data_IF_328757800449
#
_entry.id   IF_328757800449
#
_cell.length_a   1.000
_cell.length_b   1.000
_cell.length_c   1.000
_cell.angle_alpha   90.00
_cell.angle_beta   90.00
_cell.angle_gamma   90.00
#
_symmetry.space_group_name_H-M   'P 1'
#
loop_
_entity.id
_entity.type
_entity.pdbx_description
1 polymer ?
#
# COMPACT_ATOMS: atom_id res chain seq x y z
N UNK A 1 -1.40 -1.92 31.24
CA UNK A 1 -2.52 -0.89 31.80
C UNK A 1 -3.58 -0.81 30.79
N UNK A 2 -4.43 -1.35 30.41
CA UNK A 2 -5.55 -1.73 29.25
C UNK A 2 -6.48 -0.33 29.41
N UNK A 3 -6.56 0.58 28.91
CA UNK A 3 -7.65 1.61 28.77
C UNK A 3 -8.71 1.12 28.18
N UNK A 4 -10.06 1.07 29.16
CA UNK A 4 -11.03 0.31 28.37
C UNK A 4 -11.67 1.56 27.36
N UNK A 5 -12.66 1.65 26.48
CA UNK A 5 -12.89 2.41 25.77
C UNK A 5 -13.60 3.64 26.98
N UNK A 6 -13.10 5.15 26.70
CA UNK A 6 -14.64 5.83 27.76
C UNK A 6 -15.71 6.00 26.90
N UNK A 7 -17.09 5.25 27.18
CA UNK A 7 -18.01 5.30 26.86
C UNK A 7 -19.12 6.95 27.02
N UNK A 8 -18.41 7.21 28.27
CA UNK A 8 -18.84 8.42 28.80
C UNK A 8 -19.17 10.01 27.76
N UNK A 9 -18.07 9.97 26.69
CA UNK A 9 -18.50 11.45 26.95
C UNK A 9 -19.14 11.67 24.82
N UNK A 10 -19.47 10.90 24.71
CA UNK A 10 -20.65 11.11 22.73
C UNK A 10 -19.73 11.30 21.93
N UNK A 11 -18.21 11.16 21.86
CA UNK A 11 -17.42 11.62 20.78
C UNK A 11 -17.29 10.20 20.08
N UNK A 12 -17.26 10.68 18.65
CA UNK A 12 -17.14 9.40 17.37
C UNK A 12 -16.18 8.73 17.62
N UNK A 13 -15.65 7.38 17.61
CA UNK A 13 -14.64 6.44 17.07
C UNK A 13 -13.26 6.97 16.60
N UNK A 14 -12.31 6.99 16.98
CA UNK A 14 -10.87 7.40 16.14
C UNK A 14 -11.15 7.64 14.90
N UNK A 15 -11.49 6.08 14.60
CA UNK A 15 -11.63 6.30 13.22
C UNK A 15 -12.35 7.34 12.52
N UNK A 16 -13.70 7.34 12.85
CA UNK A 16 -14.65 8.27 12.10
C UNK A 16 -14.45 9.92 12.39
N UNK A 17 -13.58 10.11 13.61
CA UNK A 17 -12.76 11.39 13.02
C UNK A 17 -11.71 11.91 12.00
N UNK A 18 -10.65 10.62 12.45
CA UNK A 18 -10.01 10.86 11.09
C UNK A 18 -10.48 10.75 10.07
N UNK A 19 -11.84 10.21 9.53
CA UNK A 19 -12.33 9.87 8.12
C UNK A 19 -12.85 11.23 7.86
N UNK A 20 -13.32 11.82 8.84
CA UNK A 20 -14.50 13.44 9.54
C UNK A 20 -13.43 14.81 8.58
N UNK A 21 -12.13 14.76 9.33
CA UNK A 21 -10.93 15.23 8.76
C UNK A 21 -10.59 15.24 7.52
N UNK A 22 -10.72 14.07 7.01
CA UNK A 22 -9.84 14.06 6.00
C UNK A 22 -10.93 14.13 4.76
N UNK A 23 -12.34 13.76 5.15
CA UNK A 23 -13.20 14.59 3.98
C UNK A 23 -13.35 16.43 4.34
N UNK A 24 -12.96 16.59 5.61
CA UNK A 24 -12.97 18.13 5.60
C UNK A 24 -12.09 18.36 4.56
N UNK A 25 -10.33 18.02 4.76
CA UNK A 25 -9.39 18.20 4.39
C UNK A 25 -9.50 18.52 2.53
N UNK A 26 -9.92 16.93 2.37
CA UNK A 26 -10.43 16.71 0.68
C UNK A 26 -11.44 17.98 0.07
N UNK A 27 -12.25 18.01 0.93
CA UNK A 27 -13.23 19.34 0.71
C UNK A 27 -12.93 20.69 0.61
N UNK A 28 -11.89 21.25 1.41
CA UNK A 28 -10.53 22.54 0.62
C UNK A 28 -10.53 22.12 -0.52
N UNK A 29 -8.98 21.31 -0.77
CA UNK A 29 -9.00 21.25 -1.67
C UNK A 29 -9.61 20.98 -2.99
N UNK A 30 -10.27 20.25 -2.76
CA UNK A 30 -11.51 20.02 -4.29
C UNK A 30 -11.68 21.48 -4.72
N UNK A 31 -12.11 22.58 -4.72
CA UNK A 31 -12.09 23.75 -5.34
C UNK A 31 -10.65 23.88 -6.39
N UNK A 32 -9.49 23.82 -5.79
CA UNK A 32 -8.66 23.92 -6.54
C UNK A 32 -8.36 23.13 -7.22
N UNK A 33 -8.60 21.80 -7.39
CA UNK A 33 -8.65 20.89 -8.55
C UNK A 33 -8.55 21.36 -10.04
N UNK A 34 -8.39 20.81 -10.78
CA UNK A 34 -8.67 21.15 -12.74
C UNK A 34 -9.62 20.17 -12.38
N UNK A 35 -10.65 20.55 -13.06
CA UNK A 35 -12.14 19.62 -13.41
C UNK A 35 -11.84 18.44 -14.22
N UNK A 36 -10.73 18.54 -15.03
CA UNK A 36 -10.14 17.26 -15.90
C UNK A 36 -9.44 16.26 -14.88
N UNK A 37 -8.88 17.00 -13.65
CA UNK A 37 -8.10 16.07 -12.74
C UNK A 37 -9.63 15.21 -12.32
N UNK A 38 -10.29 16.03 -11.61
CA UNK A 38 -11.76 15.19 -10.64
C UNK A 38 -12.19 14.37 -11.38
N UNK A 39 -12.44 14.44 -12.87
CA UNK A 39 -13.45 13.21 -13.81
C UNK A 39 -11.91 12.35 -13.99
N UNK A 40 -10.53 12.57 -13.97
CA UNK A 40 -9.84 11.30 -14.26
C UNK A 40 -9.66 10.26 -12.80
N UNK A 41 -10.24 11.06 -11.78
CA UNK A 41 -9.87 10.14 -10.65
C UNK A 41 -11.19 9.63 -10.39
N UNK A 42 -12.24 10.31 -10.56
CA UNK A 42 -13.44 9.83 -10.77
C UNK A 42 -13.96 8.56 -11.82
N UNK A 43 -13.60 8.73 -12.88
CA UNK A 43 -13.13 7.36 -13.41
C UNK A 43 -12.43 6.28 -13.20
N UNK A 44 -10.73 7.06 -12.58
CA UNK A 44 -10.43 5.89 -12.21
C UNK A 44 -11.32 5.29 -10.76
N UNK A 45 -11.76 5.42 -9.94
CA UNK A 45 -12.17 5.09 -8.70
C UNK A 45 -13.74 4.08 -9.38
N UNK A 46 -14.65 4.44 -10.29
CA UNK A 46 -15.21 3.75 -10.94
C UNK A 46 -14.55 2.65 -11.94
N UNK A 47 -13.39 2.73 -12.07
CA UNK A 47 -12.97 1.34 -13.11
C UNK A 47 -12.30 0.44 -11.98
N UNK A 48 -11.45 0.86 -10.40
CA UNK A 48 -10.73 -0.03 -9.55
C UNK A 48 -12.16 -0.95 -9.13
N UNK A 49 -13.18 -0.12 -8.93
CA UNK A 49 -14.35 -0.82 -7.77
C UNK A 49 -15.12 -1.80 -9.00
N UNK A 50 -15.09 -1.56 -9.88
CA UNK A 50 -16.09 -2.17 -10.91
C UNK A 50 -14.96 -3.64 -11.31
N UNK A 51 -13.33 -3.38 -11.35
CA UNK A 51 -12.79 -4.37 -11.59
C UNK A 51 -12.60 -5.32 -10.04
N UNK A 52 -12.53 -4.58 -9.01
CA UNK A 52 -11.98 -5.11 -7.97
C UNK A 52 -13.23 -5.99 -7.14
N UNK A 53 -14.21 -5.49 -7.10
CA UNK A 53 -15.24 -5.51 -6.35
C UNK A 53 -16.46 -6.91 -6.80
N UNK A 54 -15.84 -7.16 -8.39
CA UNK A 54 -16.69 -7.86 -8.99
C UNK A 54 -17.02 -9.21 -8.28
N UNK A 55 -16.59 -10.37 -8.03
CA UNK A 55 -17.17 -10.80 -6.91
C UNK A 55 -18.54 -10.76 -6.31
N UNK A 56 -18.41 -9.42 -5.56
CA UNK A 56 -19.71 -8.93 -5.17
C UNK A 56 -20.93 -8.76 -6.23
N UNK A 57 -20.44 -8.15 -7.10
CA UNK A 57 -21.35 -7.62 -8.61
C UNK A 57 -22.17 -8.79 -8.81
N UNK A 58 -20.87 -10.36 -9.28
CA UNK A 58 -21.84 -11.47 -9.47
C UNK A 58 -22.25 -12.11 -8.76
N UNK A 59 -22.59 -12.40 -7.20
CA UNK A 59 -23.29 -12.70 -6.21
C UNK A 59 -24.78 -11.82 -6.70
N UNK A 60 -24.58 -10.77 -6.39
CA UNK A 60 -25.60 -9.69 -6.53
C UNK A 60 -26.49 -10.13 -7.93
N UNK A 61 -25.85 -10.42 -8.81
CA UNK A 61 -26.44 -10.77 -10.39
C UNK A 61 -27.13 -11.96 -10.10
N UNK A 62 -26.32 -12.84 -9.76
CA UNK A 62 -27.03 -14.31 -9.27
C UNK A 62 -28.26 -14.50 -8.89
N UNK A 63 -28.14 -13.53 -7.62
CA UNK A 63 -29.60 -13.56 -6.56
C UNK A 63 -30.43 -12.69 -7.36
N UNK A 64 -30.24 -11.91 -7.90
CA UNK A 64 -31.49 -10.64 -8.91
C UNK A 64 -31.63 -11.65 -9.86
N UNK A 65 -30.40 -12.74 -10.39
CA UNK A 65 -31.43 -13.60 -11.64
C UNK A 65 -32.46 -14.46 -10.94
N UNK A 66 -31.93 -15.36 -9.96
CA UNK A 66 -33.28 -16.27 -8.97
C UNK A 66 -34.09 -15.74 -8.88
N UNK A 67 -34.03 -14.20 -8.12
CA UNK A 67 -35.53 -13.50 -7.73
C UNK A 67 -36.58 -13.14 -9.11
N UNK A 68 -36.16 -13.11 -10.24
CA UNK A 68 -36.81 -12.90 -11.35
C UNK A 68 -37.66 -13.84 -12.01
N UNK A 69 -36.72 -15.11 -11.40
CA UNK A 69 -37.93 -16.02 -11.32
C UNK A 69 -39.02 -16.18 -10.02
N UNK A 70 -38.99 -15.88 -8.92
CA UNK A 70 -39.83 -16.05 -8.18
C UNK A 70 -40.64 -15.26 -7.88
N UNK A 71 -40.52 -13.77 -8.46
CA UNK A 71 -41.52 -12.56 -8.57
C UNK A 71 -41.38 -12.35 -9.69
N UNK A 72 -43.30 -12.12 -10.01
CA UNK A 72 -44.36 -11.58 -10.97
C UNK A 72 -43.75 -10.47 -11.37
N UNK A 73 -42.61 -9.80 -11.82
CA UNK A 73 -42.31 -8.61 -12.51
C UNK A 73 -42.77 -8.14 -14.39
N UNK A 74 -43.17 -7.17 -14.53
CA UNK A 74 -43.44 -6.52 -15.76
C UNK A 74 -42.80 -6.99 -17.05
N UNK A 75 -42.73 -7.76 -17.79
CA UNK A 75 -42.22 -8.94 -19.21
C UNK A 75 -40.70 -7.23 -19.37
N UNK A 76 -40.91 -6.56 -19.58
CA UNK A 76 -39.41 -5.25 -20.03
C UNK A 76 -38.61 -5.13 -18.60
N UNK A 77 -39.00 -5.16 -17.86
CA UNK A 77 -37.97 -5.36 -16.43
C UNK A 77 -37.66 -6.53 -15.90
N UNK A 78 -38.13 -7.53 -16.02
CA UNK A 78 -37.64 -8.83 -16.30
C UNK A 78 -36.47 -8.87 -16.77
N UNK A 79 -36.67 -8.79 -18.15
CA UNK A 79 -35.85 -8.88 -19.43
C UNK A 79 -34.56 -8.50 -19.37
N UNK A 80 -34.50 -6.85 -18.82
CA UNK A 80 -33.45 -5.78 -18.44
C UNK A 80 -32.54 -6.17 -17.24
N UNK A 81 -33.38 -6.90 -16.38
CA UNK A 81 -32.88 -7.12 -15.02
C UNK A 81 -32.07 -8.67 -15.10
N UNK A 82 -32.39 -9.38 -15.81
CA UNK A 82 -31.91 -10.82 -16.60
C UNK A 82 -30.62 -10.22 -17.75
N UNK A 83 -30.99 -9.16 -18.09
CA UNK A 83 -30.21 -9.14 -19.02
C UNK A 83 -28.58 -8.56 -18.31
N UNK A 84 -28.96 -7.20 -17.65
CA UNK A 84 -28.07 -6.70 -16.50
C UNK A 84 -27.12 -8.01 -15.75
N UNK A 85 -28.10 -8.77 -14.83
CA UNK A 85 -27.45 -9.89 -14.59
C UNK A 85 -26.42 -10.68 -15.35
N UNK A 86 -26.80 -11.14 -16.45
CA UNK A 86 -25.68 -12.23 -17.02
C UNK A 86 -24.83 -11.07 -17.67
N UNK A 87 -24.92 -9.72 -17.71
CA UNK A 87 -23.52 -9.33 -18.21
C UNK A 87 -22.47 -8.95 -16.71
N UNK A 88 -23.05 -8.92 -15.59
CA UNK A 88 -22.47 -8.98 -14.55
C UNK A 88 -22.07 -9.85 -14.08
N UNK A 89 -22.33 -11.04 -14.64
CA UNK A 89 -21.54 -12.81 -14.38
C UNK A 89 -20.96 -12.68 -14.97
N UNK A 90 -20.81 -12.24 -16.72
CA UNK A 90 -19.65 -12.19 -17.55
C UNK A 90 -18.78 -11.31 -17.67
N UNK A 91 -18.71 -10.50 -17.00
CA UNK A 91 -17.47 -9.47 -16.30
C UNK A 91 -16.98 -10.22 -15.43
N UNK A 92 -17.71 -10.50 -14.23
CA UNK A 92 -17.17 -11.66 -13.04
C UNK A 92 -16.41 -12.38 -14.03
N UNK A 93 -16.55 -13.82 -15.09
CA UNK A 93 -15.89 -14.48 -15.23
C UNK A 93 -14.56 -14.17 -16.12
N UNK A 94 -14.93 -12.58 -16.74
CA UNK A 94 -13.37 -11.87 -17.53
C UNK A 94 -12.19 -11.70 -16.11
N UNK A 95 -12.92 -10.77 -15.09
CA UNK A 95 -12.33 -10.64 -13.73
C UNK A 95 -11.03 -11.81 -12.92
N UNK A 96 -11.99 -12.63 -12.89
CA UNK A 96 -11.33 -14.19 -12.76
C UNK A 96 -10.07 -14.77 -13.51
N UNK A 97 -10.63 -14.64 -14.60
CA UNK A 97 -9.41 -14.97 -15.89
C UNK A 97 -7.90 -13.68 -15.69
N UNK A 98 -8.66 -12.71 -15.52
CA UNK A 98 -7.77 -11.56 -15.61
C UNK A 98 -6.98 -12.13 -14.03
N UNK A 99 -7.51 -11.78 -13.15
CA UNK A 99 -6.87 -12.51 -11.69
C UNK A 99 -6.34 -13.80 -11.90
N UNK A 100 -6.25 -14.71 -12.77
CA UNK A 100 -5.84 -16.36 -13.11
C UNK A 100 -4.42 -15.58 -13.69
N UNK A 101 -4.55 -14.88 -15.20
CA UNK A 101 -3.15 -14.17 -15.23
C UNK A 101 -2.72 -13.18 -14.56
N UNK A 102 -2.71 -12.39 -13.53
CA UNK A 102 -2.09 -11.99 -13.29
C UNK A 102 -0.89 -12.92 -11.41
N UNK A 103 -1.81 -14.28 -11.22
CA UNK A 103 -1.08 -14.98 -10.40
C UNK A 103 -0.37 -15.62 -11.12
N UNK A 104 -0.02 -15.88 -12.75
CA UNK A 104 0.84 -16.52 -13.76
C UNK A 104 2.04 -15.63 -13.77
N UNK A 105 1.89 -14.22 -13.84
CA UNK A 105 2.97 -12.83 -13.91
C UNK A 105 3.76 -13.06 -12.73
N UNK A 106 2.69 -13.12 -11.32
CA UNK A 106 3.41 -13.33 -10.00
C UNK A 106 4.60 -14.17 -9.98
N UNK A 107 4.10 -15.61 -10.28
CA UNK A 107 4.65 -17.04 -10.56
C UNK A 107 6.09 -17.08 -11.10
N UNK A 108 5.73 -16.20 -12.05
CA UNK A 108 7.09 -15.64 -13.33
C UNK A 108 8.17 -14.86 -12.78
N UNK A 109 7.57 -13.80 -12.36
CA UNK A 109 8.69 -12.90 -11.37
C UNK A 109 9.12 -13.38 -10.25
N UNK A 110 9.10 -14.32 -9.54
CA UNK A 110 9.03 -15.00 -8.35
C UNK A 110 9.38 -16.22 -8.39
N UNK A 111 9.31 -16.78 -9.76
CA UNK A 111 10.18 -18.41 -9.67
C UNK A 111 11.59 -18.74 -9.54
N UNK A 112 12.32 -18.05 -9.17
CA UNK A 112 13.48 -17.88 -8.63
C UNK A 112 13.53 -17.52 -7.02
N UNK A 113 12.77 -17.50 -6.10
CA UNK A 113 12.41 -17.51 -5.26
C UNK A 113 11.51 -18.68 -4.68
N UNK A 114 12.50 -18.98 -3.83
CA UNK A 114 12.76 -20.36 -3.00
C UNK A 114 12.44 -20.07 -1.58
N UNK A 115 11.28 -20.69 -0.81
CA UNK A 115 11.12 -20.35 0.65
C UNK A 115 11.48 -21.42 0.88
N UNK A 116 11.48 -22.06 2.19
CA UNK A 116 11.39 -23.73 3.00
C UNK A 116 10.35 -23.77 3.82
N UNK A 117 9.17 -23.30 3.30
CA UNK A 117 7.96 -23.91 3.56
C UNK A 117 6.53 -23.50 2.71
N UNK A 118 5.33 -24.19 2.93
CA UNK A 118 4.31 -23.64 2.24
C UNK A 118 3.64 -22.07 2.52
N UNK A 119 3.81 -21.27 1.83
CA UNK A 119 3.67 -20.15 1.88
C UNK A 119 1.77 -19.96 2.39
N UNK A 120 1.89 -19.16 3.80
CA UNK A 120 0.21 -19.34 4.06
C UNK A 120 -0.30 -18.49 3.29
N UNK A 121 -1.72 -18.88 3.15
CA UNK A 121 -2.74 -18.71 2.00
C UNK A 121 -3.18 -17.23 2.54
N UNK A 122 -3.68 -16.14 2.15
CA UNK A 122 -4.72 -15.41 2.05
C UNK A 122 -5.84 -15.87 2.68
N UNK A 123 -6.89 -16.04 3.70
CA UNK A 123 -8.53 -16.53 3.69
C UNK A 123 -9.01 -15.98 3.07
N UNK A 124 -9.84 -16.80 2.21
CA UNK A 124 -10.66 -16.27 0.90
C UNK A 124 -12.07 -15.83 1.90
N UNK A 125 -12.45 -15.91 2.58
CA UNK A 125 -13.49 -15.31 3.44
C UNK A 125 -13.79 -14.14 3.22
N UNK A 126 -13.23 -12.88 2.99
CA UNK A 126 -13.36 -11.95 2.38
C UNK A 126 -13.95 -11.50 1.44
N UNK A 127 -13.80 -12.80 0.15
CA UNK A 127 -14.39 -12.77 -1.09
C UNK A 127 -15.58 -12.70 -0.82
N UNK A 128 -16.89 -13.00 -0.12
CA UNK A 128 -17.78 -13.62 0.01
C UNK A 128 -18.67 -12.44 1.10
N UNK A 129 -18.07 -12.18 1.94
CA UNK A 129 -17.95 -11.28 3.20
C UNK A 129 -18.03 -9.97 2.57
N UNK A 130 -19.04 -8.79 2.82
CA UNK A 130 -18.35 -7.41 2.03
C UNK A 130 -17.21 -6.54 2.61
N UNK A 131 -16.59 -5.65 1.71
CA UNK A 131 -15.28 -5.30 2.18
C UNK A 131 -14.86 -4.62 3.47
N UNK A 132 -15.72 -4.69 4.33
CA UNK A 132 -15.55 -4.13 5.58
C UNK A 132 -14.63 -4.97 6.76
N UNK A 133 -14.71 -6.13 6.52
CA UNK A 133 -14.35 -6.76 7.01
C UNK A 133 -12.90 -7.09 7.44
N UNK A 134 -11.78 -6.03 7.62
CA UNK A 134 -10.32 -6.30 7.48
C UNK A 134 -9.86 -6.85 9.10
N UNK A 135 -10.61 -7.45 9.46
CA UNK A 135 -10.27 -8.38 10.94
C UNK A 135 -9.81 -9.67 10.61
N UNK A 136 -8.30 -9.76 10.66
CA UNK A 136 -7.41 -10.92 10.44
C UNK A 136 -7.90 -11.96 12.13
N UNK A 137 -8.66 -12.94 11.90
CA UNK A 137 -8.59 -13.76 13.38
C UNK A 137 -6.72 -13.59 13.61
N UNK A 138 -6.33 -13.76 14.58
CA UNK A 138 -4.92 -14.26 15.04
C UNK A 138 -3.72 -13.16 14.58
N UNK A 139 -4.68 -11.63 14.46
CA UNK A 139 -3.77 -10.45 14.53
C UNK A 139 -4.29 -9.52 15.46
N UNK A 140 -3.50 -8.92 16.67
CA UNK A 140 -3.46 -7.85 17.45
C UNK A 140 -3.05 -6.45 16.56
N UNK A 141 -3.68 -5.37 16.55
CA UNK A 141 -4.09 -4.88 15.86
C UNK A 141 -3.87 -2.90 16.94
N UNK A 142 -2.80 -2.57 17.77
CA UNK A 142 -2.21 -1.57 18.39
C UNK A 142 -2.57 -0.17 17.42
N UNK A 143 -3.17 0.51 17.95
CA UNK A 143 -3.67 2.00 17.25
C UNK A 143 -2.97 3.63 18.02
N UNK A 144 -2.66 4.15 16.73
CA UNK A 144 -1.99 5.52 17.27
C UNK A 144 -1.07 5.42 18.26
N UNK A 145 0.02 4.69 17.87
CA UNK A 145 1.28 5.30 18.47
C UNK A 145 1.79 6.57 17.81
N UNK A 146 2.45 7.26 18.81
CA UNK A 146 2.87 8.49 18.49
C UNK A 146 4.08 8.19 18.35
N UNK A 147 5.13 8.40 17.38
CA UNK A 147 6.40 7.92 16.85
C UNK A 147 7.27 9.38 16.37
N UNK A 148 6.48 10.15 16.68
CA UNK A 148 7.27 11.98 16.52
C UNK A 148 6.44 13.05 16.78
N UNK A 149 7.19 14.07 16.65
CA UNK A 149 6.41 15.77 16.52
C UNK A 149 7.36 16.11 15.49
N UNK A 150 6.42 16.64 14.62
CA UNK A 150 6.86 17.39 13.58
C UNK A 150 7.71 18.50 13.71
N UNK A 151 8.14 19.77 13.21
CA UNK A 151 8.28 20.73 13.34
C UNK A 151 7.34 21.84 13.85
N UNK A 152 6.10 21.95 12.96
CA UNK A 152 4.96 22.23 12.77
C UNK A 152 4.20 22.34 14.10
N UNK A 153 4.74 20.95 14.98
CA UNK A 153 3.97 20.09 16.13
C UNK A 153 2.68 19.49 15.61
N UNK A 154 3.06 18.79 14.86
CA UNK A 154 1.73 17.99 14.14
C UNK A 154 2.44 16.61 14.65
N UNK A 155 1.71 15.67 15.83
CA UNK A 155 1.96 14.23 16.21
C UNK A 155 1.63 13.53 14.86
N UNK A 156 2.86 12.65 14.64
CA UNK A 156 2.88 11.79 13.78
C UNK A 156 2.27 10.40 14.11
N UNK A 157 1.88 9.16 13.72
CA UNK A 157 1.15 8.19 14.28
C UNK A 157 1.33 7.28 13.41
N UNK A 158 1.03 6.03 13.94
CA UNK A 158 1.47 4.64 13.67
C UNK A 158 0.40 3.74 13.89
N UNK A 159 0.08 2.82 13.28
CA UNK A 159 -0.22 1.76 13.85
C UNK A 159 0.39 0.20 13.84
N UNK A 160 0.61 -0.58 14.88
CA UNK A 160 1.25 -1.86 14.91
C UNK A 160 0.45 -3.28 14.49
N UNK A 161 0.71 -3.84 13.68
CA UNK A 161 0.04 -5.20 13.40
C UNK A 161 1.07 -6.42 13.42
N UNK A 162 0.57 -6.96 14.46
CA UNK A 162 1.43 -8.68 14.38
C UNK A 162 0.63 -9.77 15.06
N UNK A 163 1.19 -10.93 15.18
CA UNK A 163 0.08 -12.36 15.64
C UNK A 163 0.08 -12.01 17.05
N UNK A 164 -1.73 -12.74 17.06
CA UNK A 164 -2.07 -12.36 18.39
C UNK A 164 -1.50 -12.78 19.79
N UNK A 165 -0.99 -13.61 19.25
CA UNK A 165 -0.25 -14.72 20.65
C UNK A 165 1.42 -14.23 20.69
N UNK A 166 1.57 -13.25 19.77
CA UNK A 166 3.20 -12.59 20.31
C UNK A 166 3.19 -11.40 21.63
N UNK A 167 3.92 -11.68 22.31
CA UNK A 167 4.34 -10.64 23.50
C UNK A 167 5.78 -10.41 23.11
N UNK A 168 5.62 -8.97 22.76
CA UNK A 168 7.36 -8.34 22.63
C UNK A 168 8.14 -8.58 23.84
N UNK A 169 8.16 -9.22 24.95
CA UNK A 169 8.81 -9.41 26.03
C UNK A 169 9.54 -10.85 25.67
N UNK A 170 9.05 -11.71 25.02
CA UNK A 170 9.69 -12.99 24.79
C UNK A 170 10.92 -12.30 24.12
N UNK A 171 11.75 -13.80 24.44
CA UNK A 171 13.67 -13.57 23.15
C UNK A 171 13.64 -13.77 22.38
N UNK A 172 12.22 -13.57 21.55
CA UNK A 172 11.93 -14.13 20.05
C UNK A 172 11.86 -12.67 19.18
N UNK A 173 12.80 -12.52 18.34
CA UNK A 173 12.98 -11.12 17.59
C UNK A 173 12.31 -11.38 16.24
N UNK A 174 11.04 -10.58 15.17
CA UNK A 174 10.47 -10.71 14.33
C UNK A 174 10.88 -10.00 13.43
N UNK A 175 10.87 -10.33 12.15
CA UNK A 175 11.14 -8.63 11.25
C UNK A 175 10.04 -8.11 11.07
N UNK A 176 10.42 -6.99 10.35
CA UNK A 176 9.72 -5.82 10.12
C UNK A 176 8.94 -5.02 9.06
N UNK A 177 7.57 -4.90 9.04
CA UNK A 177 7.53 -4.40 7.20
C UNK A 177 7.07 -2.52 7.66
N UNK A 178 7.24 -1.42 7.10
CA UNK A 178 6.97 -0.02 7.31
C UNK A 178 5.92 0.01 6.07
N UNK A 179 4.30 0.29 6.12
CA UNK A 179 3.64 0.74 5.34
C UNK A 179 3.48 2.22 5.28
N UNK A 180 3.68 2.40 3.71
CA UNK A 180 3.16 4.06 3.38
C UNK A 180 2.38 4.29 2.72
N UNK A 181 1.18 4.55 3.23
CA UNK A 181 0.29 5.09 2.26
C UNK A 181 0.11 5.85 1.47
N UNK A 182 -1.00 6.13 0.29
CA UNK A 182 -0.92 6.45 -1.00
C UNK A 182 -1.89 8.00 -0.18
N UNK A 183 -2.15 8.72 -1.68
CA UNK A 183 -3.36 9.82 -2.18
C UNK A 183 -2.28 10.60 -2.43
N UNK A 184 -1.80 10.99 -3.19
CA UNK A 184 -1.09 11.77 -4.23
C UNK A 184 -0.06 13.25 -2.88
N UNK A 185 0.31 12.41 -1.98
CA UNK A 185 0.56 13.47 -0.98
C UNK A 185 0.05 14.40 -0.42
N UNK A 186 -1.70 14.39 -0.55
CA UNK A 186 -2.82 15.33 -0.43
C UNK A 186 -3.52 14.81 0.63
N UNK A 187 -3.54 13.29 0.59
CA UNK A 187 -4.57 12.70 1.20
C UNK A 187 -4.15 11.52 1.70
N UNK A 188 -5.53 10.18 2.48
CA UNK A 188 -5.32 8.96 2.95
C UNK A 188 -4.55 9.19 4.68
N UNK A 189 -4.50 7.97 5.08
CA UNK A 189 -4.17 7.23 6.12
C UNK A 189 -3.65 5.86 6.29
N UNK A 190 -3.20 5.73 7.33
CA UNK A 190 -2.64 4.63 8.15
C UNK A 190 -4.03 3.47 8.31
N UNK A 191 -5.42 4.25 7.84
CA UNK A 191 -6.11 3.85 8.18
C UNK A 191 -7.03 2.81 6.63
N UNK A 192 -6.46 3.21 5.71
CA UNK A 192 -6.99 2.95 4.28
C UNK A 192 -6.40 1.95 3.42
N UNK A 193 -4.95 1.71 3.48
CA UNK A 193 -4.21 1.36 2.72
C UNK A 193 -3.15 0.37 3.64
N UNK A 194 -2.82 -0.60 2.53
CA UNK A 194 -1.75 -2.01 3.64
C UNK A 194 -2.27 -2.66 4.16
N UNK A 195 -3.73 -2.72 4.48
CA UNK A 195 -4.36 -3.65 5.59
C UNK A 195 -4.59 -4.88 5.64
N UNK A 196 -4.88 -4.84 4.03
CA UNK A 196 -5.07 -6.48 3.59
C UNK A 196 -3.24 -7.75 3.87
N UNK A 197 -2.14 -6.64 3.38
CA UNK A 197 -1.08 -7.08 3.13
C UNK A 197 -0.53 -6.99 4.67
N UNK A 198 -0.81 -6.03 5.73
CA UNK A 198 -0.10 -6.14 7.08
C UNK A 198 -1.06 -7.39 7.74
N UNK A 199 -2.33 -7.65 7.84
CA UNK A 199 -2.88 -8.41 8.33
C UNK A 199 -2.21 -9.93 8.18
N UNK A 200 -1.91 -10.17 6.97
CA UNK A 200 -1.30 -11.11 6.16
C UNK A 200 -0.14 -11.66 6.72
N UNK A 201 0.99 -10.54 6.54
CA UNK A 201 2.10 -10.63 6.82
C UNK A 201 2.51 -10.98 8.90
N UNK A 202 1.22 -10.15 9.25
CA UNK A 202 1.40 -10.39 10.64
C UNK A 202 0.72 -11.76 10.65
N UNK A 203 -0.39 -12.34 10.49
CA UNK A 203 -0.27 -13.95 10.48
C UNK A 203 0.21 -14.79 9.91
N UNK A 204 2.18 -14.77 9.47
CA UNK A 204 2.73 -15.07 9.20
C UNK A 204 4.14 -14.95 9.62
N UNK A 205 3.93 -14.09 11.03
CA UNK A 205 5.24 -13.79 12.17
C UNK A 205 6.28 -12.50 11.97
N UNK A 206 5.55 -11.66 11.04
CA UNK A 206 5.86 -10.04 10.62
C UNK A 206 5.55 -9.04 11.35
N UNK A 207 6.06 -8.44 11.88
CA UNK A 207 5.36 -6.94 12.74
C UNK A 207 5.33 -5.57 11.59
N UNK A 208 4.12 -5.61 11.31
CA UNK A 208 4.16 -4.31 10.45
C UNK A 208 3.18 -3.15 11.22
N UNK A 209 4.25 -1.96 10.50
CA UNK A 209 3.63 -0.24 11.14
C UNK A 209 2.82 0.18 9.88
N UNK A 210 2.03 0.66 9.87
CA UNK A 210 1.55 1.21 9.00
C UNK A 210 1.31 2.92 9.69
N UNK A 211 2.04 3.55 8.67
CA UNK A 211 2.61 5.52 9.29
C UNK A 211 1.19 6.48 8.29
N UNK A 212 1.64 7.27 9.29
CA UNK A 212 0.93 8.47 8.51
C UNK A 212 2.08 9.05 8.46
N UNK A 213 2.05 10.53 7.68
CA UNK A 213 3.03 11.20 7.11
C UNK A 213 2.33 13.16 7.15
N UNK A 214 3.26 13.62 6.94
CA UNK A 214 2.21 15.13 6.69
C UNK A 214 1.96 15.46 5.17
N UNK A 215 1.11 15.70 5.00
CA UNK A 215 0.27 16.07 3.54
C UNK A 215 0.46 17.35 3.35
N UNK A 216 0.60 17.64 1.94
CA UNK A 216 0.50 18.88 1.39
C UNK A 216 -1.16 19.63 1.13
N UNK A 217 -1.75 20.26 0.74
CA UNK A 217 -0.45 21.70 1.23
C UNK A 217 -0.49 21.86 1.97
N UNK A 218 -0.43 21.93 3.13
CA UNK A 218 0.10 21.78 4.93
C UNK A 218 1.16 22.31 4.62
N UNK A 219 1.83 20.59 3.75
CA UNK A 219 3.41 20.35 5.13
C UNK A 219 3.78 20.12 2.95
N UNK A 220 5.04 21.13 2.96
CA UNK A 220 5.79 20.56 1.52
C UNK A 220 6.63 20.28 1.03
N UNK A 221 7.05 19.45 0.36
CA UNK A 221 8.63 18.49 0.22
C UNK A 221 9.95 19.47 1.04
N UNK A 222 10.43 18.36 1.62
CA UNK A 222 10.64 17.24 1.69
C UNK A 222 9.87 16.96 3.01
N UNK A 223 8.88 17.50 3.53
CA UNK A 223 8.25 16.63 5.06
C UNK A 223 7.84 15.65 4.95
N UNK A 224 7.14 15.01 3.62
CA UNK A 224 6.85 13.66 3.65
C UNK A 224 7.78 12.70 3.58
N UNK A 225 8.92 12.69 3.34
CA UNK A 225 10.01 11.63 2.85
C UNK A 225 10.81 11.56 4.48
N UNK A 226 10.99 12.67 4.86
CA UNK A 226 11.40 13.16 6.39
C UNK A 226 10.62 12.47 6.89
N UNK A 227 9.15 12.57 7.44
CA UNK A 227 8.31 11.88 8.40
C UNK A 227 8.99 10.11 8.10
N UNK A 228 8.88 9.78 6.97
CA UNK A 228 8.58 8.38 6.34
C UNK A 228 9.90 7.75 7.04
N UNK A 229 11.45 8.65 6.87
CA UNK A 229 12.46 8.73 7.58
C UNK A 229 12.81 8.37 8.82
N UNK A 230 11.79 9.17 9.60
CA UNK A 230 11.71 9.26 11.06
C UNK A 230 11.44 8.28 11.20
N UNK A 231 10.05 7.72 10.91
CA UNK A 231 8.99 6.78 11.46
C UNK A 231 10.13 5.45 10.92
N UNK A 232 11.00 5.36 10.07
CA UNK A 232 11.98 3.97 9.78
C UNK A 232 13.18 4.06 11.10
N UNK A 233 13.74 5.72 11.57
CA UNK A 233 14.24 5.51 12.71
C UNK A 233 13.68 5.27 14.12
N UNK A 234 12.22 5.70 14.24
CA UNK A 234 11.78 5.27 15.55
C UNK A 234 11.28 3.53 15.52
N UNK A 235 11.05 3.02 14.73
CA UNK A 235 10.95 1.13 14.61
C UNK A 235 12.81 0.94 15.01
N UNK A 236 13.26 1.12 14.80
CA UNK A 236 14.94 0.64 14.70
C UNK A 236 15.13 0.90 15.99
N UNK A 237 15.27 2.46 16.67
CA UNK A 237 15.60 3.26 18.22
C UNK A 237 14.36 1.76 18.82
N UNK A 238 13.42 1.38 18.66
CA UNK A 238 12.98 0.53 19.41
C UNK A 238 12.24 -0.65 19.59
N UNK A 239 13.57 -1.08 18.79
CA UNK A 239 12.67 -2.54 18.24
C UNK A 239 13.10 -3.72 19.28
N UNK A 240 14.04 -3.25 20.23
CA UNK A 240 14.24 -3.87 21.40
C UNK A 240 12.83 -3.88 22.43
N UNK A 241 12.05 -2.86 22.62
CA UNK A 241 10.56 -2.64 23.38
C UNK A 241 9.45 -3.35 22.04
N UNK A 242 9.65 -3.38 20.58
CA UNK A 242 8.71 -3.82 20.13
C UNK A 242 9.01 -5.15 19.79
N UNK A 243 10.30 -6.11 19.99
CA UNK A 243 10.23 -6.82 20.05
C UNK A 243 10.35 -7.80 18.23
N UNK A 244 11.35 -6.77 17.46
CA UNK A 244 11.89 -6.73 15.99
C UNK A 244 12.83 -6.98 16.01
N UNK A 245 13.77 -7.24 14.89
CA UNK A 245 15.24 -7.28 14.80
C UNK A 245 14.99 -5.92 13.93
N UNK A 246 16.09 -5.13 14.42
CA UNK A 246 16.21 -4.01 13.84
C UNK A 246 17.27 -4.25 12.54
N UNK A 247 18.10 -5.07 11.98
CA UNK A 247 18.37 -5.17 11.22
C UNK A 247 17.89 -6.20 9.88
N UNK A 248 16.32 -5.92 10.44
CA UNK A 248 15.37 -6.82 9.20
C UNK A 248 13.92 -5.98 8.99
N UNK A 249 14.32 -4.52 8.49
CA UNK A 249 13.46 -3.56 8.38
C UNK A 249 13.22 -2.73 7.46
N UNK A 250 11.82 -4.01 6.37
CA UNK A 250 11.42 -3.89 5.19
C UNK A 250 10.26 -2.74 5.02
N UNK A 251 10.13 -1.92 3.90
CA UNK A 251 9.46 -0.96 3.51
C UNK A 251 8.77 -0.84 2.57
N UNK A 252 7.41 -0.40 2.39
CA UNK A 252 6.29 -0.72 1.28
C UNK A 252 5.31 0.18 1.15
N UNK A 253 4.48 0.29 -0.09
CA UNK A 253 3.36 1.66 0.14
C UNK A 253 2.80 1.42 -1.25
N UNK A 254 1.88 2.49 -1.66
CA UNK A 254 1.13 2.75 -2.95
C UNK A 254 1.35 4.60 -3.34
N UNK A 255 1.59 4.18 -4.52
CA UNK A 255 1.34 5.47 -5.26
C UNK A 255 2.09 6.62 -4.58
N UNK A 256 1.62 7.60 -4.40
CA UNK A 256 2.79 8.49 -3.24
C UNK A 256 3.69 7.84 -2.45
N UNK A 257 2.76 6.94 -1.61
CA UNK A 257 3.38 6.19 -0.52
C UNK A 257 4.56 5.05 -1.54
N UNK A 258 3.97 4.67 -2.82
CA UNK A 258 4.99 3.53 -3.44
C UNK A 258 6.29 4.65 -3.67
N UNK A 259 6.02 5.99 -4.52
CA UNK A 259 7.28 6.77 -4.31
C UNK A 259 8.52 7.28 -3.44
N UNK A 260 7.30 7.12 -2.13
CA UNK A 260 8.21 7.38 -0.26
C UNK A 260 8.93 6.40 -0.11
N UNK A 261 8.37 4.82 -0.73
CA UNK A 261 8.90 3.63 -0.48
C UNK A 261 10.36 3.70 -1.53
N UNK A 262 10.49 3.83 -2.41
CA UNK A 262 10.77 3.32 -3.67
C UNK A 262 12.33 5.18 -2.91
N UNK A 263 12.22 5.87 -3.16
CA UNK A 263 13.09 7.00 -2.50
C UNK A 263 13.32 6.95 -1.50
N UNK A 264 12.78 6.32 -0.30
CA UNK A 264 13.37 5.93 0.97
C UNK A 264 14.92 4.83 0.81
N UNK A 265 14.19 3.58 0.19
CA UNK A 265 15.10 2.42 -0.24
C UNK A 265 16.65 3.10 -1.01
N UNK A 266 16.35 3.81 -1.53
CA UNK A 266 17.56 4.46 -2.58
C UNK A 266 18.14 5.69 -1.62
N UNK A 267 17.91 6.23 -0.69
CA UNK A 267 18.67 7.52 0.05
C UNK A 267 18.51 6.78 1.69
N UNK A 268 19.19 5.88 1.75
CA UNK A 268 19.84 5.13 3.03
C UNK A 268 20.43 6.13 3.79
N UNK A 269 20.44 6.57 4.75
CA UNK A 269 21.06 7.62 5.89
C UNK A 269 21.30 9.02 4.66
N UNK A 270 20.57 9.40 4.29
CA UNK A 270 20.87 10.82 3.71
C UNK A 270 20.75 12.06 4.25
N UNK A 271 21.32 12.76 4.93
CA UNK A 271 20.73 13.49 5.79
C UNK A 271 20.52 15.00 5.60
N UNK A 272 19.72 15.00 4.19
CA UNK A 272 19.05 16.17 3.65
C UNK A 272 17.67 15.79 3.90
N UNK A 273 17.10 14.77 4.02
CA UNK A 273 16.26 13.68 4.53
C UNK A 273 15.78 13.37 5.85
N UNK A 274 17.02 13.83 6.64
CA UNK A 274 17.04 13.59 8.33
C UNK A 274 17.14 14.81 8.94
N UNK A 275 16.94 15.75 8.94
CA UNK A 275 17.20 17.05 9.79
C UNK A 275 16.42 16.81 11.17
N UNK A 276 17.74 16.69 12.23
CA UNK A 276 17.92 16.79 13.72
C UNK A 276 17.96 14.99 13.83
N UNK A 277 18.16 14.56 13.20
CA UNK A 277 18.60 12.74 13.15
C UNK A 277 19.54 12.36 12.19
N UNK A 278 20.30 13.15 12.05
CA UNK A 278 21.08 12.98 10.43
C UNK A 278 21.97 11.60 11.25
N UNK A 279 22.33 11.10 12.22
CA UNK A 279 23.18 10.12 12.77
C UNK A 279 22.46 9.12 13.11
N UNK A 280 20.65 8.76 12.66
CA UNK A 280 19.96 7.80 13.01
C UNK A 280 19.93 6.74 11.61
N UNK A 281 20.35 5.40 12.07
CA UNK A 281 20.23 4.42 10.49
C UNK A 281 18.68 4.43 10.14
N UNK A 282 18.19 4.94 8.73
CA UNK A 282 17.03 4.87 7.97
C UNK A 282 17.57 3.77 7.00
N UNK A 283 18.28 2.79 6.56
CA UNK A 283 18.58 2.08 5.28
C UNK A 283 16.94 0.82 5.91
N UNK A 284 17.15 0.02 4.90
CA UNK A 284 16.01 -1.11 4.71
C UNK A 284 16.33 -2.11 4.43
N UNK A 285 15.84 -3.39 4.55
CA UNK A 285 16.83 -4.35 4.05
C UNK A 285 15.92 -4.77 2.31
N UNK A 286 14.67 -4.54 2.51
CA UNK A 286 14.23 -4.64 1.06
C UNK A 286 13.15 -3.32 0.89
N UNK A 287 12.61 -3.20 -0.27
CA UNK A 287 11.51 -2.03 -0.68
C UNK A 287 10.49 -2.81 -1.36
N UNK A 288 9.50 -2.45 -1.49
CA UNK A 288 8.59 -2.89 -1.92
C UNK A 288 7.61 -2.00 -2.43
N UNK A 289 7.65 -1.17 -3.43
CA UNK A 289 6.86 -0.19 -3.81
C UNK A 289 5.37 -0.51 -5.11
N UNK A 290 4.42 0.21 -4.49
CA UNK A 290 2.82 -0.14 -5.86
C UNK A 290 2.66 1.12 -6.35
N UNK A 291 2.80 0.73 -7.63
CA UNK A 291 1.80 2.21 -8.75
C UNK A 291 3.05 3.13 -8.43
N UNK A 292 4.20 3.09 -7.94
CA UNK A 292 4.57 4.57 -7.44
C UNK A 292 5.16 5.00 -8.50
N UNK A 293 5.33 6.63 -7.73
CA UNK A 293 6.18 7.75 -8.96
C UNK A 293 7.03 7.86 -9.17
N UNK A 294 8.37 7.28 -9.95
CA UNK A 294 9.78 7.45 -9.84
C UNK A 294 10.32 8.44 -10.70
N UNK A 295 9.64 9.06 -11.59
CA UNK A 295 10.24 10.52 -12.39
C UNK A 295 9.48 11.69 -12.14
N UNK A 296 9.99 12.40 -11.44
CA UNK A 296 9.19 13.75 -10.74
C UNK A 296 9.60 15.12 -11.76
N UNK A 297 10.64 14.47 -12.42
CA UNK A 297 11.09 15.64 -13.85
C UNK A 297 10.24 15.11 -15.17
N UNK A 298 9.51 14.03 -15.13
CA UNK A 298 8.51 13.69 -16.61
C UNK A 298 9.60 13.69 -17.50
N UNK A 299 10.95 13.25 -17.14
CA UNK A 299 12.12 13.01 -18.62
C UNK A 299 11.22 12.60 -19.75
N UNK A 300 10.88 11.24 -19.59
CA UNK A 300 10.03 10.41 -20.57
C UNK A 300 8.60 11.13 -21.08
N UNK A 301 7.98 11.58 -20.33
CA UNK A 301 7.06 12.16 -20.60
C UNK A 301 5.58 11.30 -20.17
N UNK A 302 5.57 10.41 -19.30
CA UNK A 302 4.79 9.50 -18.96
C UNK A 302 3.45 10.11 -18.15
N UNK A 303 3.76 11.17 -17.22
CA UNK A 303 2.84 12.25 -16.71
C UNK A 303 1.89 12.98 -17.52
N UNK A 304 0.52 12.92 -17.38
CA UNK A 304 -0.49 14.09 -18.14
C UNK A 304 0.07 15.48 -17.40
N UNK A 305 -0.32 16.65 -18.09
CA UNK A 305 -0.10 17.87 -17.78
C UNK A 305 -0.57 18.41 -16.20
N UNK A 306 -1.84 17.85 -15.84
CA UNK A 306 -2.30 17.80 -14.43
C UNK A 306 -1.69 17.68 -13.39
N UNK A 307 -1.11 16.05 -13.34
CA UNK A 307 -0.26 15.33 -12.48
C UNK A 307 1.05 16.53 -12.20
N UNK A 308 1.33 16.74 -13.66
CA UNK A 308 2.78 17.74 -13.27
C UNK A 308 2.26 19.47 -12.85
N UNK A 309 1.51 19.70 -13.74
CA UNK A 309 1.07 21.47 -13.18
C UNK A 309 0.46 21.52 -11.96
N UNK A 310 -0.13 20.74 -11.57
CA UNK A 310 -1.09 21.26 -10.32
C UNK A 310 -0.66 20.32 -8.92
N UNK A 311 -0.27 18.57 -9.51
CA UNK A 311 0.63 18.02 -8.19
C UNK A 311 1.30 18.12 -7.89
N UNK A 312 2.76 18.46 -8.36
CA UNK A 312 3.57 18.47 -8.39
C UNK A 312 4.48 20.01 -8.56
N UNK A 313 4.15 20.65 -9.21
CA UNK A 313 4.47 22.19 -9.17
C UNK A 313 4.08 22.74 -8.45
N UNK A 314 1.74 22.82 -8.25
CA UNK A 314 1.24 24.00 -7.28
C UNK A 314 1.39 23.26 -6.05
N UNK A 315 1.01 21.95 -5.56
CA UNK A 315 1.12 21.42 -4.52
C UNK A 315 2.13 20.68 -3.87
N UNK A 316 2.97 19.77 -4.31
CA UNK A 316 3.59 18.94 -3.69
C UNK A 316 4.93 19.88 -3.50
N UNK A 317 5.57 21.16 -4.42
CA UNK A 317 6.48 21.40 -4.57
C UNK A 317 6.30 22.67 -3.82
N UNK A 318 5.26 23.52 -4.51
CA UNK A 318 4.76 25.11 -4.50
C UNK A 318 6.13 25.89 -5.31
N UNK A 319 6.98 25.03 -6.04
CA UNK A 319 7.30 25.71 -7.43
C UNK A 319 7.72 25.40 -8.28
N UNK A 320 8.13 25.70 -9.34
CA UNK A 320 7.91 24.84 -10.94
C UNK A 320 8.47 24.14 -11.32
N UNK A 321 9.02 23.42 -12.40
CA UNK A 321 9.84 22.22 -12.85
C UNK A 321 11.23 23.16 -13.01
N UNK A 322 10.75 24.34 -13.90
CA UNK A 322 11.78 24.77 -14.68
C UNK A 322 12.41 25.84 -13.94
N UNK A 323 13.37 25.66 -13.64
CA UNK A 323 14.59 26.54 -12.51
C UNK A 323 14.46 25.90 -11.73
N UNK A 324 14.09 24.99 -11.18
CA UNK A 324 13.79 24.26 -9.55
C UNK A 324 14.34 22.45 -10.02
N UNK A 325 15.22 22.08 -10.97
CA UNK A 325 15.17 21.04 -11.23
C UNK A 325 15.99 19.86 -10.66
N UNK A 326 17.11 20.60 -9.84
CA UNK A 326 17.71 19.96 -9.19
C UNK A 326 16.85 19.52 -7.64
N UNK A 327 15.44 20.04 -7.56
CA UNK A 327 14.72 20.04 -6.46
C UNK A 327 14.11 18.72 -6.68
N UNK A 328 13.43 18.67 -7.68
CA UNK A 328 12.67 17.96 -8.72
C UNK A 328 13.76 16.39 -9.20
N UNK A 329 14.95 16.26 -9.25
CA UNK A 329 15.80 15.28 -9.04
C UNK A 329 15.88 14.47 -7.70
N UNK A 330 15.86 15.33 -7.15
CA UNK A 330 16.47 14.67 -5.26
C UNK A 330 15.40 14.54 -5.08
N UNK A 331 13.88 14.37 -5.55
CA UNK A 331 12.85 14.06 -4.79
C UNK A 331 12.16 12.99 -6.16
N UNK A 332 13.11 12.42 -7.27
CA UNK A 332 12.65 10.88 -7.69
C UNK A 332 13.79 10.23 -7.61
N UNK A 333 13.15 9.10 -7.38
CA UNK A 333 13.40 7.88 -6.81
C UNK A 333 14.48 7.32 -8.17
N UNK A 334 13.98 7.79 -9.69
CA UNK A 334 14.80 7.62 -10.90
C UNK A 334 16.44 8.35 -10.68
N UNK A 335 16.51 9.34 -10.24
CA UNK A 335 18.27 9.80 -9.76
C UNK A 335 18.75 9.64 -9.00
N UNK A 336 18.10 8.57 -7.82
CA UNK A 336 18.80 8.40 -6.50
C UNK A 336 19.39 6.77 -6.41
N UNK A 337 19.53 6.32 -7.88
CA UNK A 337 19.96 5.00 -7.82
C UNK A 337 21.37 4.53 -7.86
N UNK A 338 22.13 3.72 -6.98
CA UNK A 338 23.20 3.27 -6.86
C UNK A 338 23.15 1.65 -6.71
N UNK A 339 24.23 1.45 -6.71
CA UNK A 339 24.74 -0.38 -6.86
C UNK A 339 24.38 -0.36 -5.48
N UNK A 340 24.33 -0.19 -4.47
CA UNK A 340 24.45 -0.71 -3.28
C UNK A 340 22.84 -0.69 -2.50
N UNK A 341 22.11 -0.16 -3.49
CA UNK A 341 20.44 -0.26 -3.24
C UNK A 341 20.10 -1.61 -2.59
N UNK A 342 19.24 -1.32 -2.01
CA UNK A 342 18.66 -2.77 -1.49
C UNK A 342 17.77 -3.70 -2.24
N UNK A 343 17.28 -4.60 -2.26
CA UNK A 343 16.28 -6.04 -3.26
C UNK A 343 14.96 -5.12 -3.43
N UNK A 344 14.63 -4.98 -4.52
CA UNK A 344 13.13 -4.39 -4.84
C UNK A 344 12.19 -5.62 -5.42
N UNK A 345 11.16 -4.74 -4.96
CA UNK A 345 9.82 -5.83 -5.41
C UNK A 345 8.79 -4.83 -6.43
N UNK A 346 9.00 -4.55 -7.42
CA UNK A 346 8.39 -2.99 -8.32
C UNK A 346 6.92 -3.84 -8.56
N UNK A 347 5.53 -3.34 -8.12
CA UNK A 347 4.49 -4.04 -8.53
C UNK A 347 3.62 -3.07 -9.20
N UNK A 348 2.87 -2.88 -10.60
CA UNK A 348 2.21 -1.95 -11.21
C UNK A 348 1.47 -2.41 -11.83
N UNK A 349 0.03 -1.74 -12.17
CA UNK A 349 -1.02 -2.19 -12.97
C UNK A 349 -1.27 -2.04 -14.31
N UNK A 350 -0.84 -2.77 -15.43
CA UNK A 350 -1.35 -2.21 -16.82
C UNK A 350 -1.85 -1.10 -17.23
N UNK A 351 -3.10 -1.50 -16.66
CA UNK A 351 -3.98 -0.41 -16.87
C UNK A 351 -4.27 0.79 -16.27
N UNK A 352 -3.16 1.31 -15.27
CA UNK A 352 -2.87 2.39 -14.61
C UNK A 352 -2.98 4.11 -14.72
N UNK A 353 -4.81 4.20 -15.08
CA UNK A 353 -5.04 5.61 -15.32
C UNK A 353 -4.77 6.54 -14.49
N UNK A 354 -3.76 7.11 -13.52
CA UNK A 354 -3.74 7.63 -12.53
C UNK A 354 -1.67 7.76 -12.95
N UNK A 355 -1.20 6.53 -11.81
CA UNK A 355 0.18 6.98 -13.05
C UNK A 355 0.68 5.78 -13.99
N UNK A 356 1.12 5.99 -15.21
CA UNK A 356 1.31 5.49 -16.16
C UNK A 356 2.26 4.07 -15.94
N UNK A 357 1.99 2.81 -16.49
CA UNK A 357 2.84 2.31 -16.14
C UNK A 357 4.52 1.97 -16.56
N UNK A 358 4.68 3.48 -17.53
CA UNK A 358 5.68 3.61 -18.54
C UNK A 358 6.79 3.95 -17.61
N UNK A 359 6.39 4.85 -16.38
CA UNK A 359 7.76 5.06 -15.41
C UNK A 359 8.28 3.74 -14.76
N UNK A 360 7.20 2.98 -14.37
CA UNK A 360 7.59 1.85 -13.56
C UNK A 360 8.46 1.37 -15.06
N UNK A 361 8.45 0.98 -15.49
CA UNK A 361 9.54 0.43 -16.42
C UNK A 361 10.84 0.63 -16.96
N UNK A 362 10.75 1.93 -16.97
CA UNK A 362 11.99 2.90 -17.17
C UNK A 362 12.64 2.72 -15.94
N UNK A 363 11.97 2.90 -14.54
CA UNK A 363 13.00 2.39 -13.65
C UNK A 363 12.85 1.49 -13.03
N UNK A 364 12.53 -0.04 -13.51
CA UNK A 364 12.99 -1.08 -12.80
C UNK A 364 14.04 -1.39 -14.27
N UNK A 365 14.05 -1.25 -15.27
CA UNK A 365 15.37 -1.22 -16.17
C UNK A 365 16.05 -0.69 -16.06
N UNK A 366 16.16 0.68 -15.26
CA UNK A 366 17.35 1.57 -15.21
C UNK A 366 18.10 0.84 -13.70
N UNK A 367 17.30 0.43 -12.75
CA UNK A 367 17.24 -0.12 -11.51
C UNK A 367 18.63 -1.30 -11.86
N UNK A 368 17.80 -2.36 -12.59
CA UNK A 368 18.54 -3.74 -12.71
C UNK A 368 19.84 -3.26 -13.72
N UNK A 369 19.92 -2.35 -13.89
CA UNK A 369 21.15 -2.04 -15.08
C UNK A 369 22.09 -1.21 -14.08
N UNK A 370 21.79 -0.69 -12.67
CA UNK A 370 22.31 -0.23 -11.74
C UNK A 370 22.79 -0.71 -10.55
N UNK A 371 22.04 -1.86 -10.09
CA UNK A 371 21.93 -2.06 -8.28
C UNK A 371 22.82 -3.75 -8.87
N UNK A 372 23.60 -3.88 -7.93
CA UNK A 372 24.12 -5.34 -7.53
C UNK A 372 22.96 -6.00 -6.92
N UNK A 373 22.07 -5.63 -6.35
CA UNK A 373 20.58 -6.09 -5.47
C UNK A 373 19.49 -6.89 -6.44
N UNK A 374 18.85 -7.89 -6.34
CA UNK A 374 18.04 -8.14 -7.16
C UNK A 374 16.62 -7.31 -7.28
N UNK A 375 16.26 -6.82 -8.68
CA UNK A 375 15.41 -6.21 -9.31
C UNK A 375 14.17 -7.08 -9.82
N UNK A 376 12.87 -7.20 -9.03
CA UNK A 376 11.78 -7.37 -9.76
C UNK A 376 10.81 -6.56 -9.98
N UNK A 377 10.34 -7.23 -11.08
CA UNK A 377 9.03 -6.47 -11.44
C UNK A 377 7.50 -7.63 -11.49
N UNK A 378 6.89 -6.85 -11.02
CA UNK A 378 5.61 -7.57 -11.38
C UNK A 378 4.55 -6.28 -12.17
N UNK A 379 3.98 -6.86 -13.58
CA UNK A 379 3.31 -6.12 -13.83
C UNK A 379 2.04 -6.69 -14.32
N UNK A 380 0.89 -6.50 -13.68
CA UNK A 380 -0.59 -7.42 -13.56
C UNK A 380 -1.54 -6.49 -14.33
N UNK A 381 -1.42 -7.70 -15.45
CA UNK A 381 -2.75 -7.40 -16.18
C UNK A 381 -4.13 -7.25 -15.94
N UNK A 382 -4.11 -6.35 -16.89
CA UNK A 382 -6.25 -5.46 -16.59
C UNK A 382 -6.27 -4.57 -15.28
N UNK A 383 -5.12 -4.50 -14.42
CA UNK A 383 -4.68 -3.69 -13.11
C UNK A 383 -4.85 -2.27 -13.00
N UNK A 384 -6.09 -1.78 -12.26
CA UNK A 384 -5.89 -0.22 -12.61
C UNK A 384 -5.17 0.49 -11.44
N UNK A 385 -4.67 1.26 -10.82
CA UNK A 385 -4.22 2.10 -9.70
C UNK A 385 -4.78 1.61 -8.64
N UNK A 386 -4.08 1.57 -7.74
CA UNK A 386 -4.54 1.16 -6.35
C UNK A 386 -5.38 0.14 -6.27
N UNK A 387 -4.89 -0.69 -7.00
CA UNK A 387 -6.31 -2.66 -7.21
C UNK A 387 -6.12 -3.39 -5.70
N UNK A 388 -5.11 -2.48 -4.55
CA UNK A 388 -5.10 -3.03 -3.36
C UNK A 388 -5.52 -2.81 -2.35
N UNK A 389 -6.66 -1.66 -2.77
CA UNK A 389 -7.62 -1.14 -1.61
C UNK A 389 -8.30 -2.05 -1.42
N UNK A 390 -8.62 -2.92 -2.10
CA UNK A 390 -9.87 -3.97 -2.38
C UNK A 390 -9.56 -5.38 -1.80
N UNK A 391 -10.36 -5.97 -1.07
CA UNK A 391 -10.11 -7.45 -0.60
C UNK A 391 -10.20 -8.48 -1.98
N UNK A 392 -9.67 -8.08 -2.98
CA UNK A 392 -9.60 -9.31 -4.38
C UNK A 392 -8.51 -10.28 -4.34
N UNK A 393 -9.32 -11.27 -5.30
CA UNK A 393 -8.35 -12.19 -5.23
C UNK A 393 -6.88 -12.49 -5.86
N UNK A 394 -7.02 -10.67 -6.63
CA UNK A 394 -5.40 -10.45 -6.87
C UNK A 394 -4.74 -9.71 -5.78
N UNK A 395 -5.75 -8.97 -4.72
CA UNK A 395 -5.13 -8.67 -3.93
C UNK A 395 -4.39 -9.54 -2.44
N UNK A 396 -5.33 -10.55 -2.58
CA UNK A 396 -4.62 -11.53 -2.19
C UNK A 396 -3.54 -12.30 -2.65
N UNK A 397 -3.55 -12.55 -3.91
CA UNK A 397 -2.16 -13.51 -4.28
C UNK A 397 -0.93 -12.09 -4.20
N UNK A 398 -1.06 -10.90 -4.06
CA UNK A 398 0.09 -10.12 -4.32
C UNK A 398 0.38 -9.97 -3.08
N UNK A 399 -0.36 -10.51 -2.05
CA UNK A 399 -0.17 -10.17 -0.39
C UNK A 399 0.93 -11.19 -0.15
N UNK A 400 0.21 -12.45 -0.70
CA UNK A 400 1.15 -13.60 -0.60
C UNK A 400 2.08 -13.97 -1.12
N UNK A 401 2.52 -13.15 -2.35
CA UNK A 401 3.29 -12.97 -3.29
C UNK A 401 4.84 -12.54 -2.26
N UNK A 402 4.41 -10.68 -1.74
CA UNK A 402 5.63 -9.88 -0.70
C UNK A 402 5.69 -11.23 0.22
N UNK A 403 5.13 -11.74 0.85
CA UNK A 403 5.35 -12.52 1.32
C UNK A 403 6.10 -13.35 1.69
N UNK A 404 6.21 -13.85 0.39
CA UNK A 404 7.48 -15.05 0.37
C UNK A 404 8.87 -14.39 0.01
N UNK A 405 8.69 -13.34 -0.82
CA UNK A 405 9.58 -12.28 -1.39
C UNK A 405 10.44 -11.92 0.08
N UNK A 406 9.89 -11.31 1.22
CA UNK A 406 10.21 -10.46 2.30
C UNK A 406 10.74 -11.79 2.76
N UNK A 407 10.03 -13.32 3.21
CA UNK A 407 10.48 -14.31 3.81
C UNK A 407 11.44 -14.38 3.44
N UNK A 408 11.82 -14.62 2.11
CA UNK A 408 13.18 -15.02 1.50
C UNK A 408 14.11 -14.11 1.74
N UNK A 409 13.99 -12.56 1.76
CA UNK A 409 15.37 -12.03 1.98
C UNK A 409 15.72 -12.15 3.53
N UNK A 410 14.30 -12.41 4.13
CA UNK A 410 15.25 -12.56 5.72
C UNK A 410 15.75 -13.69 6.34
N UNK A 411 15.42 -14.89 5.31
CA UNK A 411 16.06 -16.14 5.18
C UNK A 411 17.67 -16.22 4.67
N UNK A 412 17.81 -15.80 3.66
CA UNK A 412 19.03 -15.13 3.21
C UNK A 412 20.26 -14.43 4.23
N UNK A 413 19.50 -13.77 4.80
CA UNK A 413 19.97 -12.80 6.18
C UNK A 413 20.07 -14.08 7.62
N UNK A 414 19.21 -15.29 7.65
CA UNK A 414 19.63 -15.74 8.85
C UNK A 414 18.47 -14.77 9.92
N UNK A 415 17.27 -14.27 9.25
CA UNK A 415 16.07 -13.59 10.71
C UNK A 415 14.91 -13.86 10.22
N UNK A 416 14.51 -15.43 9.55
CA UNK A 416 13.40 -15.28 8.71
C UNK A 416 12.57 -15.25 10.29
N UNK A 417 11.42 -15.16 9.86
CA UNK A 417 10.19 -14.93 10.95
C UNK A 417 9.63 -16.35 11.92
N UNK A 418 9.45 -15.83 12.99
CA UNK A 418 9.12 -17.44 14.15
C UNK A 418 8.38 -17.98 13.30
N UNK A 419 7.93 -19.67 13.79
CA UNK A 419 7.01 -20.04 12.96
C UNK A 419 5.64 -19.37 13.85
N UNK A 420 4.76 -19.30 13.28
CA UNK A 420 3.11 -19.17 13.49
C UNK A 420 3.31 -20.43 15.03
N UNK A 421 2.40 -20.40 16.15
CA UNK A 421 2.19 -21.44 17.05
C UNK A 421 0.78 -22.49 16.40
N UNK A 422 0.96 -23.51 16.51
CA UNK A 422 -0.12 -24.36 15.97
C UNK A 422 -1.38 -24.46 16.41
N UNK A 423 -1.60 -23.80 17.60
CA UNK A 423 -2.39 -23.27 18.17
C UNK A 423 -3.03 -22.02 17.92
N UNK A 424 -2.39 -21.05 16.97
CA UNK A 424 -2.96 -19.62 16.95
C UNK A 424 -3.83 -19.87 15.70
N UNK A 425 -5.09 -18.63 16.02
CA UNK A 425 -6.21 -18.43 15.41
C UNK A 425 -5.79 -18.31 14.21
N UNK A 426 -4.75 -17.94 13.64
CA UNK A 426 -3.98 -17.23 12.00
C UNK A 426 -4.00 -18.35 11.38
N UNK A 427 -3.66 -19.99 11.95
CA UNK A 427 -3.89 -21.21 11.25
C UNK A 427 -4.99 -21.71 10.58
N UNK A 428 -6.26 -21.24 11.59
CA UNK A 428 -7.95 -21.70 11.76
C UNK A 428 -8.09 -20.94 10.41
N UNK A 429 -7.83 -19.73 10.45
CA UNK A 429 -8.47 -18.94 9.30
C UNK A 429 -8.76 -19.25 7.81
#
# INVERSE_FOLDING_TARGET
MTEHPDESTGRPPSFLRSSMQEQARIARIRPLAPPSLLLRVGRWWWATVLRESAAHFAFAGVAVLGLTWLVRLPARLTTALRALSVAAILWELRNAWNAHRSVKRIDEALSDIETDGPSPRVPRSHLIVPPIAFVTRGVRRTRGVKYATAEDGTNLRLDVYRPADDDPADDVLHPAVIQVHGGGWLAGSRFEQGIPLLNHLASIGWVGFNVDYRLSPEATWPAQIVDVKRAIAWVRENAAELGIDPEMICITGGSAGGHLTALAGLTANAPEFQPGFEDADTSVAAAVPFYGVYDLTNANGHYYPQLNDWVFEKVLFKRPLVGNEDLYRSASPMHRMHADAPPFLVIHGERDTLVPVGDARDFVEAMRATSEERVLYVELPDAEHAFDLWPSERTARISEAIGRFLTAIAEREGKEPPPVREDSPARVA
#
